data_IF_399504687366
#
_entry.id   IF_399504687366
#
_cell.length_a   1.000
_cell.length_b   1.000
_cell.length_c   1.000
_cell.angle_alpha   90.00
_cell.angle_beta   90.00
_cell.angle_gamma   90.00
#
_symmetry.space_group_name_H-M   'P 1'
#
loop_
_entity.id
_entity.type
_entity.pdbx_description
1 polymer ?
#
# COMPACT_ATOMS: atom_id res chain seq x y z
N UNK A 1 11.20 8.77 -16.72
CA UNK A 1 11.91 8.52 -15.89
C UNK A 1 11.72 7.20 -15.17
N UNK A 2 12.44 6.71 -14.33
CA UNK A 2 12.30 5.55 -13.86
C UNK A 2 11.32 5.31 -12.88
N UNK A 3 10.55 6.17 -12.21
CA UNK A 3 9.66 6.40 -11.23
C UNK A 3 8.08 5.96 -11.93
N UNK A 4 8.62 6.99 -13.92
CA UNK A 4 7.19 7.01 -14.57
C UNK A 4 6.85 5.46 -14.86
N UNK A 5 7.76 4.69 -15.57
CA UNK A 5 7.49 3.73 -15.90
C UNK A 5 7.36 2.30 -15.07
N UNK A 6 7.92 2.34 -13.79
CA UNK A 6 7.90 1.04 -12.65
C UNK A 6 6.53 1.28 -11.58
N UNK A 7 6.59 2.87 -11.52
CA UNK A 7 5.43 3.40 -10.72
C UNK A 7 4.03 3.19 -11.50
N UNK A 8 3.90 3.53 -13.12
CA UNK A 8 2.40 3.19 -13.44
C UNK A 8 2.06 1.93 -13.31
N UNK A 9 2.62 0.82 -13.33
CA UNK A 9 1.71 -0.77 -13.05
C UNK A 9 1.29 -0.52 -11.94
N UNK A 10 2.10 -0.02 -10.55
CA UNK A 10 1.19 0.14 -9.16
C UNK A 10 0.14 0.88 -9.01
N UNK A 11 0.60 2.51 -9.84
CA UNK A 11 -0.48 3.63 -10.14
C UNK A 11 -1.92 2.96 -10.63
N UNK A 12 -1.77 1.69 -11.62
CA UNK A 12 -2.80 0.95 -12.59
C UNK A 12 -3.83 0.55 -11.62
N UNK A 13 -2.99 -0.57 -10.87
CA UNK A 13 -3.55 -1.25 -9.16
C UNK A 13 -4.30 -0.50 -8.43
N UNK A 14 -3.53 0.82 -8.33
CA UNK A 14 -4.22 1.30 -7.29
C UNK A 14 -5.66 2.24 -8.01
N UNK A 15 -5.41 2.80 -8.84
CA UNK A 15 -6.96 3.17 -9.75
C UNK A 15 -7.65 2.40 -10.04
N UNK A 16 -7.33 0.88 -10.25
CA UNK A 16 -8.79 -0.26 -10.71
C UNK A 16 -9.28 -0.42 -9.22
N UNK A 17 -8.21 -0.17 -8.12
CA UNK A 17 -8.78 -0.32 -7.12
C UNK A 17 -9.89 0.68 -6.26
N UNK A 18 -9.26 2.04 -6.53
CA UNK A 18 -10.19 2.66 -6.43
C UNK A 18 -11.43 2.86 -6.77
N UNK A 19 -11.66 2.99 -8.31
CA UNK A 19 -12.82 2.60 -9.09
C UNK A 19 -13.85 2.12 -8.62
N UNK A 20 -13.23 0.64 -8.27
CA UNK A 20 -14.43 -0.14 -6.87
C UNK A 20 -14.71 0.02 -5.60
N UNK A 21 -13.70 1.12 -5.59
CA UNK A 21 -13.44 0.74 -3.63
C UNK A 21 -14.68 2.23 -3.34
N UNK A 22 -14.32 3.10 -4.15
CA UNK A 22 -15.22 4.34 -3.51
C UNK A 22 -16.74 3.90 -3.78
N UNK A 23 -17.47 3.69 -4.92
CA UNK A 23 -18.48 3.26 -4.57
C UNK A 23 -19.35 1.98 -3.42
N UNK A 24 -18.50 1.03 -3.46
CA UNK A 24 -18.66 0.29 -2.23
C UNK A 24 -18.80 0.60 -0.73
N UNK A 25 -17.68 1.61 -0.63
CA UNK A 25 -17.47 2.19 0.48
C UNK A 25 -18.55 2.99 1.08
N UNK A 26 -19.13 3.86 -0.06
CA UNK A 26 -20.26 5.06 0.14
C UNK A 26 -21.58 4.06 0.71
N UNK A 27 -21.68 2.53 -0.21
CA UNK A 27 -23.04 2.07 0.12
C UNK A 27 -22.86 1.15 1.59
N UNK A 28 -21.20 0.84 2.17
CA UNK A 28 -21.14 0.56 3.77
C UNK A 28 -21.58 1.16 3.99
N UNK A 29 -20.81 2.71 4.23
CA UNK A 29 -21.19 3.20 5.05
C UNK A 29 -22.71 4.13 5.83
N UNK A 30 -23.35 4.14 4.20
CA UNK A 30 -24.71 4.35 4.11
C UNK A 30 -25.37 3.51 4.68
N UNK A 31 -25.20 2.24 4.61
CA UNK A 31 -26.02 0.98 4.99
C UNK A 31 -25.73 0.70 6.41
N UNK A 32 -27.26 0.26 7.19
CA UNK A 32 -27.13 -0.24 8.83
C UNK A 32 -26.46 -1.50 8.98
N UNK A 33 -25.63 -1.76 7.90
CA UNK A 33 -24.90 -3.11 8.79
C UNK A 33 -24.06 -2.46 9.83
N UNK A 34 -24.47 -3.98 10.83
CA UNK A 34 -23.78 -3.61 12.23
C UNK A 34 -22.08 -4.45 11.50
N UNK A 35 -21.71 -4.67 10.55
CA UNK A 35 -20.13 -5.35 10.43
C UNK A 35 -19.77 -4.60 9.56
N UNK A 36 -20.16 -3.29 8.93
CA UNK A 36 -19.25 -2.48 7.92
C UNK A 36 -18.20 -1.61 7.74
N UNK A 37 -17.90 -1.33 9.41
CA UNK A 37 -16.78 -0.90 9.55
C UNK A 37 -15.81 -1.93 9.39
N UNK A 38 -15.78 -3.46 10.29
CA UNK A 38 -14.92 -4.90 9.98
C UNK A 38 -14.67 -4.74 8.33
N UNK A 39 -15.93 -4.82 7.82
CA UNK A 39 -15.55 -5.16 5.84
C UNK A 39 -14.90 -4.11 5.77
N UNK A 40 -15.01 -2.70 6.25
CA UNK A 40 -13.82 -1.91 5.55
C UNK A 40 -12.91 -1.99 5.89
N UNK A 41 -12.37 -2.05 7.34
CA UNK A 41 -10.97 -2.80 8.33
C UNK A 41 -10.61 -3.78 6.79
N UNK A 42 -11.18 -5.13 6.58
CA UNK A 42 -10.71 -5.85 5.66
C UNK A 42 -10.14 -5.60 4.45
N UNK A 43 -10.99 -4.31 4.12
CA UNK A 43 -10.72 -4.26 2.58
C UNK A 43 -9.29 -3.44 2.41
N UNK A 44 -9.06 -2.39 3.74
CA UNK A 44 -7.81 -1.84 3.99
C UNK A 44 -6.63 -2.71 3.99
N UNK A 45 -6.83 -4.14 4.51
CA UNK A 45 -5.62 -4.77 4.81
C UNK A 45 -5.42 -5.59 3.55
N UNK A 46 -6.20 -5.92 2.72
CA UNK A 46 -6.52 -6.87 1.91
C UNK A 46 -5.57 -6.02 0.67
N UNK A 47 -5.97 -4.88 0.60
CA UNK A 47 -5.67 -3.56 -0.30
C UNK A 47 -4.13 -3.34 0.33
N UNK A 48 -3.89 -3.28 1.35
CA UNK A 48 -2.41 -2.57 1.38
C UNK A 48 -1.50 -4.34 1.07
N UNK A 49 -2.09 -4.96 1.31
CA UNK A 49 -1.61 -6.12 1.35
C UNK A 49 -1.05 -6.95 -0.21
N UNK A 50 -1.97 -6.67 -1.07
CA UNK A 50 -2.05 -6.92 -2.51
C UNK A 50 -0.93 -5.69 -3.04
N UNK A 51 -1.17 -4.21 -2.59
CA UNK A 51 -0.50 -3.09 -3.34
C UNK A 51 1.12 -3.66 -2.69
N UNK A 52 1.21 -4.00 -1.92
CA UNK A 52 2.97 -4.40 -0.94
C UNK A 52 3.09 -5.67 -1.87
N UNK A 53 2.52 -6.31 -2.25
CA UNK A 53 3.02 -7.70 -2.90
C UNK A 53 3.31 -7.59 -4.29
N UNK A 54 2.81 -6.25 -5.15
CA UNK A 54 3.42 -5.96 -6.54
C UNK A 54 4.58 -4.82 -6.35
N UNK A 55 4.60 -4.32 -5.03
CA UNK A 55 5.63 -2.98 -4.95
C UNK A 55 6.92 -4.52 -4.29
N UNK A 56 6.64 -5.42 -3.95
CA UNK A 56 8.01 -6.13 -3.36
C UNK A 56 8.53 -7.27 -4.64
N UNK A 57 7.15 -7.46 -5.72
CA UNK A 57 7.53 -7.63 -6.92
C UNK A 57 8.51 -6.92 -7.79
N UNK A 58 8.00 -5.66 -7.81
CA UNK A 58 8.76 -4.42 -8.60
C UNK A 58 10.04 -4.45 -7.58
N UNK A 59 10.32 -4.52 -6.31
CA UNK A 59 11.18 -4.18 -5.66
C UNK A 59 12.18 -5.35 -5.76
N UNK A 60 12.31 -6.33 -6.03
CA UNK A 60 12.91 -7.69 -5.99
C UNK A 60 13.53 -7.69 -6.98
N UNK A 61 12.97 -7.88 -8.56
CA UNK A 61 13.17 -8.08 -9.98
C UNK A 61 13.25 -6.63 -10.39
N UNK A 62 13.07 -5.45 -9.90
CA UNK A 62 13.44 -4.28 -10.34
C UNK A 62 14.61 -3.90 -11.39
N UNK A 63 16.04 -4.37 -11.08
CA UNK A 63 16.99 -4.25 -10.73
C UNK A 63 17.55 -5.18 -12.41
N UNK A 64 16.98 -6.32 -12.05
CA UNK A 64 16.93 -7.67 -13.57
C UNK A 64 16.06 -6.52 -14.80
N UNK A 65 14.84 -6.12 -14.30
CA UNK A 65 14.41 -5.51 -15.46
C UNK A 65 14.67 -4.49 -15.85
N UNK A 66 14.86 -3.47 -14.92
CA UNK A 66 16.00 -2.05 -15.84
C UNK A 66 16.92 -2.49 -16.48
N UNK A 67 18.26 -3.27 -15.82
CA UNK A 67 19.12 -3.90 -16.50
C UNK A 67 18.85 -4.48 -18.29
N UNK A 68 18.36 -5.23 -17.89
CA UNK A 68 17.96 -6.70 -19.33
C UNK A 68 16.67 -5.39 -20.48
N UNK A 69 15.57 -5.08 -20.14
CA UNK A 69 14.77 -3.98 -20.82
C UNK A 69 15.00 -2.97 -21.03
N UNK A 70 15.57 -2.40 -19.75
CA UNK A 70 15.68 -0.63 -20.63
C UNK A 70 17.31 -0.28 -21.04
N UNK A 71 16.99 1.35 -21.57
CA UNK A 71 18.18 1.66 -21.81
C UNK A 71 19.65 2.08 -20.90
N UNK A 72 20.50 1.75 -21.43
CA UNK A 72 21.39 1.54 -20.13
C UNK A 72 21.85 2.73 -19.52
N UNK A 73 20.98 4.15 -20.02
CA UNK A 73 21.18 5.18 -19.39
C UNK A 73 19.86 5.19 -17.95
N UNK A 74 19.08 4.31 -17.61
CA UNK A 74 18.66 4.63 -17.09
C UNK A 74 19.39 3.25 -15.27
N UNK A 75 20.90 2.77 -16.11
CA UNK A 75 21.36 1.63 -14.71
C UNK A 75 21.69 2.74 -13.63
N UNK A 76 22.21 3.84 -14.00
CA UNK A 76 22.24 4.93 -12.74
C UNK A 76 20.95 5.27 -12.10
N UNK A 77 20.11 5.29 -12.63
CA UNK A 77 18.52 5.01 -12.07
C UNK A 77 18.23 3.98 -10.73
N UNK A 78 18.61 3.07 -10.93
CA UNK A 78 18.23 1.66 -10.13
C UNK A 78 18.06 1.59 -8.80
N UNK A 79 19.52 2.36 -8.28
CA UNK A 79 19.20 2.55 -6.64
C UNK A 79 18.19 2.97 -6.22
N UNK A 80 17.32 4.30 -6.90
CA UNK A 80 15.92 5.05 -6.65
C UNK A 80 14.78 3.84 -6.22
N UNK A 81 15.10 2.98 -7.20
CA UNK A 81 13.90 2.22 -7.62
C UNK A 81 12.90 1.53 -6.64
N UNK A 82 14.13 1.09 -5.37
CA UNK A 82 13.08 0.21 -4.44
C UNK A 82 12.17 1.51 -3.75
N UNK A 83 12.40 2.88 -3.50
CA UNK A 83 12.16 3.56 -2.29
C UNK A 83 11.27 4.28 -2.83
N UNK A 84 10.93 4.77 -4.46
CA UNK A 84 10.03 5.07 -5.07
C UNK A 84 9.22 4.07 -5.30
N UNK A 85 9.04 2.68 -5.47
CA UNK A 85 7.65 2.06 -5.19
C UNK A 85 7.70 1.74 -4.34
N UNK A 86 8.11 1.99 -3.14
CA UNK A 86 7.93 1.79 -1.76
C UNK A 86 7.07 3.47 -1.26
N UNK A 87 7.48 4.86 -1.78
CA UNK A 87 6.81 5.76 -1.17
C UNK A 87 5.40 5.41 -2.52
N UNK A 88 4.99 5.01 -3.31
CA UNK A 88 3.40 4.69 -3.77
C UNK A 88 2.77 3.81 -3.48
N UNK A 89 3.35 2.78 -2.93
CA UNK A 89 2.15 2.26 -1.55
C UNK A 89 1.65 3.27 -0.76
N UNK A 90 2.03 4.08 0.01
CA UNK A 90 1.75 5.64 0.49
C UNK A 90 0.45 6.26 -0.08
N UNK A 91 1.12 6.49 -1.35
CA UNK A 91 -0.15 7.06 -2.48
C UNK A 91 -1.84 6.25 -2.41
N UNK A 92 -1.33 4.75 -2.68
CA UNK A 92 -2.17 3.73 -2.47
C UNK A 92 -3.34 4.16 -1.05
N UNK A 93 -2.53 3.78 0.17
CA UNK A 93 -3.20 4.16 1.38
C UNK A 93 -3.61 5.34 1.49
N UNK A 94 -3.07 6.15 1.18
CA UNK A 94 -3.57 7.97 1.61
C UNK A 94 -4.90 7.97 1.12
N UNK A 95 -5.35 7.49 -0.70
CA UNK A 95 -6.38 7.58 -1.39
C UNK A 95 -7.43 6.41 -0.55
N UNK A 96 -7.16 5.55 0.20
CA UNK A 96 -8.13 4.93 0.94
C UNK A 96 -8.51 5.84 2.27
N UNK A 97 -8.14 6.41 2.78
CA UNK A 97 -8.00 7.71 3.87
C UNK A 97 -9.04 8.55 3.38
N UNK A 98 -8.63 9.16 2.66
CA UNK A 98 -9.21 10.62 1.42
C UNK A 98 -10.23 10.16 1.22
N UNK A 99 -10.73 8.89 1.04
CA UNK A 99 -12.23 8.72 0.97
C UNK A 99 -13.10 8.81 2.51
N UNK A 100 -12.92 8.71 3.64
CA UNK A 100 -13.13 8.97 4.13
C UNK A 100 -13.77 10.42 4.26
N UNK A 101 -12.98 11.55 4.29
CA UNK A 101 -13.21 12.85 4.24
C UNK A 101 -13.90 13.43 3.02
N UNK A 102 -13.94 12.45 2.03
CA UNK A 102 -14.87 12.83 1.18
C UNK A 102 -16.62 12.63 1.13
N UNK A 103 -16.46 11.33 1.99
CA UNK A 103 -17.86 11.13 1.96
C UNK A 103 -18.15 11.68 3.24
N UNK A 104 -17.57 12.30 3.79
CA UNK A 104 -18.15 13.02 4.91
C UNK A 104 -17.80 14.47 4.64
N UNK A 105 -18.07 14.88 3.60
CA UNK A 105 -17.68 16.01 3.44
C UNK A 105 -16.26 17.16 3.85
N UNK A 106 -16.19 16.23 4.68
CA UNK A 106 -15.03 17.23 5.29
C UNK A 106 -13.17 17.30 4.46
N UNK A 107 -13.74 17.57 3.23
CA UNK A 107 -12.12 17.98 2.08
C UNK A 107 -11.25 19.04 2.87
N UNK A 108 -11.96 20.04 3.64
CA UNK A 108 -11.64 20.98 3.75
C UNK A 108 -9.63 20.60 4.97
N UNK A 109 -9.93 19.47 5.20
CA UNK A 109 -8.67 19.06 5.46
C UNK A 109 -7.14 18.67 5.08
N UNK A 110 -7.99 18.12 3.79
CA UNK A 110 -6.96 17.32 2.74
C UNK A 110 -6.05 18.39 1.98
N UNK A 111 -6.25 19.70 1.63
CA UNK A 111 -5.24 20.23 1.10
C UNK A 111 -4.07 20.64 1.75
N UNK A 112 -4.76 20.86 3.53
CA UNK A 112 -3.34 21.50 4.48
C UNK A 112 -2.76 20.14 4.31
N UNK A 113 -2.98 19.27 4.86
CA UNK A 113 -2.34 17.91 4.95
C UNK A 113 -1.18 17.32 4.05
N UNK A 114 -1.96 17.82 2.86
CA UNK A 114 -0.96 17.94 1.42
C UNK A 114 0.15 18.91 1.75
N UNK A 115 -0.47 20.14 1.80
CA UNK A 115 0.58 21.14 2.21
C UNK A 115 2.32 21.29 2.87
N UNK A 116 1.53 20.77 4.08
CA UNK A 116 1.95 20.48 5.44
C UNK A 116 3.03 19.51 4.80
N UNK A 117 2.51 18.57 4.44
CA UNK A 117 3.45 17.55 3.80
C UNK A 117 4.66 17.76 3.01
N UNK A 118 3.76 18.46 1.88
CA UNK A 118 4.68 19.00 1.01
C UNK A 118 5.94 19.83 1.37
N UNK A 119 5.68 20.91 2.34
CA UNK A 119 6.77 21.79 2.96
C UNK A 119 7.26 21.26 4.06
N UNK A 120 6.88 19.92 4.82
CA UNK A 120 7.88 19.06 5.15
C UNK A 120 8.83 18.30 3.79
N UNK A 121 8.52 18.02 2.75
CA UNK A 121 9.57 17.31 2.00
C UNK A 121 10.05 18.09 1.16
N UNK A 122 9.97 19.71 1.05
CA UNK A 122 10.35 20.48 0.56
C UNK A 122 12.21 20.98 1.32
N UNK A 123 11.70 21.21 2.54
CA UNK A 123 12.52 21.60 3.52
C UNK A 123 13.57 20.28 3.51
N UNK A 124 13.30 19.52 4.24
CA UNK A 124 14.10 17.79 4.23
C UNK A 124 14.99 17.92 2.79
N UNK A 125 14.52 18.01 2.00
CA UNK A 125 14.95 17.98 0.31
C UNK A 125 16.27 19.14 0.52
N UNK A 126 16.10 20.19 0.94
CA UNK A 126 16.74 21.52 1.12
C UNK A 126 17.98 21.65 2.32
N UNK A 127 17.59 20.33 3.15
CA UNK A 127 18.56 20.94 3.70
C UNK A 127 19.43 19.43 3.88
N UNK A 128 19.08 18.09 3.23
CA UNK A 128 19.44 16.74 3.16
C UNK A 128 20.74 16.42 1.88
N UNK A 129 19.57 17.23 0.67
CA UNK A 129 20.01 16.21 -0.60
C UNK A 129 21.54 17.28 -0.57
N UNK A 130 22.08 18.29 -0.38
CA UNK A 130 23.59 18.78 -0.18
C UNK A 130 24.37 17.98 0.36
N UNK A 131 24.14 17.07 1.18
CA UNK A 131 24.88 16.12 2.08
C UNK A 131 25.05 15.19 1.77
N UNK A 132 23.89 14.50 1.06
CA UNK A 132 23.66 13.12 0.70
C UNK A 132 23.35 12.36 -0.36
N UNK A 133 23.41 13.59 -1.29
CA UNK A 133 22.86 13.04 -1.99
C UNK A 133 21.32 13.14 -2.94
N UNK A 134 21.13 12.69 -4.35
CA UNK A 134 19.64 12.56 -4.85
C UNK A 134 18.97 11.11 -3.98
N UNK A 135 19.98 10.35 -3.64
CA UNK A 135 19.30 9.50 -2.68
C UNK A 135 17.62 9.30 -1.87
N UNK A 136 18.30 10.63 -0.58
CA UNK A 136 17.57 11.18 0.21
C UNK A 136 16.42 12.04 -0.43
N UNK A 137 16.00 12.37 -1.26
CA UNK A 137 15.38 13.00 -2.05
C UNK A 137 14.16 11.86 -2.30
N UNK A 138 14.50 10.29 -2.30
CA UNK A 138 13.39 9.46 -2.24
C UNK A 138 12.77 9.05 -0.71
N UNK A 139 13.90 9.14 0.26
CA UNK A 139 13.63 9.07 1.71
C UNK A 139 12.36 9.88 2.10
N UNK A 140 13.03 10.95 1.83
CA UNK A 140 12.51 12.84 2.38
C UNK A 140 10.91 12.44 1.95
N UNK A 141 10.80 12.10 0.19
CA UNK A 141 9.29 11.94 -0.07
C UNK A 141 8.42 10.78 0.31
N UNK A 142 8.91 9.46 0.78
CA UNK A 142 8.62 8.56 1.64
C UNK A 142 8.10 9.30 3.14
N UNK A 143 9.16 10.35 3.52
CA UNK A 143 8.75 10.35 5.39
C UNK A 143 7.34 11.43 4.92
N UNK A 144 7.30 12.17 3.90
CA UNK A 144 6.79 13.12 3.79
C UNK A 144 4.98 12.56 3.60
N UNK A 145 4.67 11.58 2.72
CA UNK A 145 3.59 10.67 2.66
C UNK A 145 3.24 9.90 3.63
N UNK A 146 4.11 9.45 4.09
CA UNK A 146 3.82 8.86 5.87
C UNK A 146 3.39 9.81 7.12
N UNK A 147 3.88 10.88 6.51
CA UNK A 147 3.36 11.77 7.80
C UNK A 147 2.23 12.49 7.33
N UNK A 148 2.17 12.37 5.88
CA UNK A 148 0.30 12.83 5.52
C UNK A 148 -0.78 11.33 6.07
N UNK A 149 -0.48 10.58 5.72
CA UNK A 149 -1.01 9.38 5.94
C UNK A 149 -1.63 9.46 7.92
N UNK A 150 -0.43 9.54 8.43
CA UNK A 150 -0.27 9.76 9.60
C UNK A 150 -1.50 10.78 10.10
N UNK A 151 -1.36 11.95 9.40
CA UNK A 151 -2.55 13.31 9.64
C UNK A 151 -4.06 12.64 9.21
N UNK A 152 -3.97 11.98 8.20
CA UNK A 152 -5.17 11.31 8.09
C UNK A 152 -5.81 10.40 8.75
N UNK A 153 -5.07 9.82 8.89
CA UNK A 153 -5.51 8.72 10.28
C UNK A 153 -5.77 8.99 11.97
N UNK A 154 -5.21 10.28 12.01
CA UNK A 154 -5.03 10.85 13.72
C UNK A 154 -6.76 11.54 13.36
N UNK A 155 -6.80 12.49 12.40
CA UNK A 155 -8.44 13.15 12.34
C UNK A 155 -9.29 12.06 12.29
N UNK A 156 -9.14 10.93 11.67
CA UNK A 156 -10.30 9.53 11.58
C UNK A 156 -10.66 9.25 12.78
N UNK A 157 -9.42 8.77 13.48
CA UNK A 157 -9.79 8.51 14.70
C UNK A 157 -9.97 9.37 16.13
N UNK A 158 -9.90 10.76 15.59
CA UNK A 158 -10.46 11.48 16.36
C UNK A 158 -12.13 12.30 16.13
N UNK A 159 -12.44 12.05 14.76
CA UNK A 159 -13.64 12.60 14.62
C UNK A 159 -14.52 11.68 14.07
N UNK A 160 -14.07 10.11 13.50
CA UNK A 160 -15.02 8.89 13.08
C UNK A 160 -14.79 7.73 13.90
N UNK A 161 -15.03 8.10 15.24
CA UNK A 161 -14.29 6.97 16.45
C UNK A 161 -15.07 5.82 16.10
N UNK A 162 -15.89 4.80 15.50
CA UNK A 162 -16.38 3.88 14.72
C UNK A 162 -15.50 3.33 13.84
N UNK A 163 -14.98 4.24 13.00
CA UNK A 163 -14.06 3.55 11.73
C UNK A 163 -12.68 3.22 13.00
N UNK A 164 -12.67 1.94 13.39
CA UNK A 164 -11.33 1.01 14.12
C UNK A 164 -10.74 0.70 12.58
N UNK A 165 -9.19 0.88 12.53
CA UNK A 165 -8.82 0.13 11.75
C UNK A 165 -7.39 -0.94 12.47
N UNK A 166 -6.82 -1.87 11.93
CA UNK A 166 -5.94 -3.03 12.84
C UNK A 166 -4.60 -2.25 11.93
N UNK A 167 -4.09 -1.23 13.12
CA UNK A 167 -2.74 -0.60 12.35
C UNK A 167 -1.44 -1.31 12.54
N UNK A 168 -1.53 -2.20 13.47
CA UNK A 168 -0.07 -3.25 13.97
C UNK A 168 -0.41 -4.16 12.86
N UNK A 169 -1.44 -4.79 12.05
CA UNK A 169 -1.38 -5.61 10.86
C UNK A 169 -0.83 -4.46 9.82
N UNK A 170 -1.31 -3.59 9.49
CA UNK A 170 -0.48 -2.73 8.43
C UNK A 170 0.59 -2.15 8.63
N UNK A 171 1.45 -1.75 9.61
CA UNK A 171 2.77 -1.28 10.12
C UNK A 171 3.49 -2.38 9.97
N UNK A 172 2.68 -4.05 10.10
CA UNK A 172 4.02 -5.08 9.97
C UNK A 172 4.15 -5.14 8.62
N UNK A 173 2.71 -5.17 7.82
CA UNK A 173 2.94 -4.89 5.96
C UNK A 173 3.81 -4.28 5.86
N UNK A 174 3.92 -3.17 6.00
CA UNK A 174 4.87 -1.85 5.42
C UNK A 174 6.35 -2.46 5.62
N UNK A 175 6.75 -2.69 7.11
CA UNK A 175 8.10 -3.03 7.65
C UNK A 175 8.61 -4.07 6.55
N UNK A 176 7.40 -5.08 6.07
CA UNK A 176 8.00 -6.15 4.86
C UNK A 176 8.47 -5.75 3.57
N UNK A 177 7.31 -4.65 3.22
CA UNK A 177 7.89 -3.93 1.83
C UNK A 177 9.27 -2.70 1.95
N UNK A 178 9.35 -2.21 3.08
CA UNK A 178 10.74 -1.91 3.53
C UNK A 178 11.21 -1.94 4.79
N UNK A 179 12.60 -3.14 4.47
CA UNK A 179 13.72 -3.22 5.30
C UNK A 179 14.82 -3.21 4.89
N UNK A 180 16.14 -3.61 5.45
CA UNK A 180 17.58 -3.75 4.97
C UNK A 180 17.45 -4.91 4.68
N UNK A 181 17.04 -5.81 4.92
CA UNK A 181 17.38 -7.42 4.54
C UNK A 181 16.44 -7.39 2.69
N UNK A 182 15.59 -6.37 2.23
CA UNK A 182 14.85 -6.21 0.89
C UNK A 182 16.02 -5.60 0.40
N UNK A 183 17.06 -4.49 0.99
CA UNK A 183 17.84 -3.68 0.30
C UNK A 183 18.89 -4.24 -0.43
N UNK A 184 19.29 -5.38 0.75
CA UNK A 184 20.64 -6.77 0.07
C UNK A 184 20.19 -7.42 -0.43
N UNK A 185 19.14 -7.85 -0.74
CA UNK A 185 18.80 -8.54 -1.71
C UNK A 185 18.44 -8.25 -3.04
N UNK A 186 17.97 -6.86 -3.14
CA UNK A 186 17.86 -6.04 -4.29
C UNK A 186 19.41 -5.68 -4.38
N UNK A 187 20.06 -5.80 -3.93
CA UNK A 187 21.49 -5.48 -4.68
C UNK A 187 22.23 -6.57 -4.62
N UNK A 188 22.44 -7.44 -4.60
CA UNK A 188 22.84 -8.56 -4.67
C UNK A 188 23.15 -8.79 -6.26
N UNK A 189 24.24 -9.60 -7.17
CA UNK A 189 24.74 -10.00 -7.86
C UNK A 189 23.42 -10.76 -8.89
N UNK A 190 23.10 -10.30 -10.18
CA UNK A 190 22.20 -11.19 -11.14
C UNK A 190 23.05 -12.81 -10.87
N UNK A 191 22.38 -13.42 -10.38
CA UNK A 191 22.44 -15.15 -10.54
C UNK A 191 21.39 -15.97 -10.08
N UNK A 192 21.02 -17.10 -10.59
CA UNK A 192 20.26 -17.81 -10.01
C UNK A 192 20.12 -18.34 -9.02
N UNK A 193 20.99 -18.14 -7.67
CA UNK A 193 21.01 -18.08 -6.39
C UNK A 193 20.30 -16.95 -6.18
N UNK A 194 20.41 -15.57 -6.39
CA UNK A 194 19.93 -14.22 -6.35
C UNK A 194 18.52 -14.83 -5.88
N UNK A 195 18.09 -14.66 -7.38
CA UNK A 195 17.02 -15.16 -8.08
C UNK A 195 15.74 -16.58 -7.06
N UNK A 196 16.79 -16.99 -6.50
CA UNK A 196 15.74 -18.43 -5.39
C UNK A 196 15.28 -17.18 -4.24
N UNK A 197 16.69 -16.71 -3.67
CA UNK A 197 16.16 -15.94 -2.40
C UNK A 197 15.08 -14.77 -2.60
N UNK A 198 14.91 -14.07 -3.85
CA UNK A 198 14.34 -13.11 -4.40
C UNK A 198 12.74 -14.12 -3.95
N UNK A 199 12.47 -15.07 -5.22
CA UNK A 199 11.45 -16.02 -4.42
C UNK A 199 10.97 -16.10 -3.14
N UNK A 200 11.79 -16.80 -2.53
CA UNK A 200 11.84 -17.71 -1.21
C UNK A 200 11.10 -16.56 -0.19
N UNK A 201 11.73 -14.69 -0.28
CA UNK A 201 11.22 -13.77 0.38
C UNK A 201 9.65 -13.88 0.46
N UNK A 202 9.30 -13.29 -1.34
CA UNK A 202 7.93 -13.63 -1.58
C UNK A 202 7.01 -14.84 -0.87
N UNK A 203 7.37 -16.00 -0.90
CA UNK A 203 6.92 -16.98 -0.81
C UNK A 203 6.73 -16.75 0.65
N UNK A 204 7.42 -16.21 1.53
CA UNK A 204 7.38 -15.85 2.68
C UNK A 204 6.35 -14.77 2.93
N UNK A 205 6.44 -13.87 2.44
CA UNK A 205 5.21 -12.81 2.44
C UNK A 205 3.80 -13.39 2.10
N UNK A 206 3.54 -14.11 1.13
CA UNK A 206 2.47 -14.72 0.71
C UNK A 206 2.18 -15.13 1.84
N UNK A 207 3.24 -17.03 2.32
CA UNK A 207 2.63 -17.17 3.53
C UNK A 207 1.68 -16.57 4.54
N UNK A 208 2.45 -15.42 4.94
CA UNK A 208 2.59 -15.22 6.10
C UNK A 208 0.71 -14.14 6.07
N UNK A 209 0.60 -13.18 4.70
CA UNK A 209 -0.36 -12.18 4.51
C UNK A 209 -1.91 -12.40 3.66
N UNK A 210 -0.65 -13.65 3.03
CA UNK A 210 -2.11 -13.53 1.81
C UNK A 210 -2.75 -14.67 2.11
N UNK A 211 -2.29 -16.10 2.70
CA UNK A 211 -2.96 -17.34 2.81
C UNK A 211 -3.94 -17.15 3.90
N UNK A 212 -4.21 -16.06 5.07
CA UNK A 212 -4.94 -15.53 5.75
C UNK A 212 -6.21 -15.28 5.33
N UNK A 213 -6.32 -14.80 4.57
CA UNK A 213 -7.71 -13.70 3.33
C UNK A 213 -7.61 -14.77 2.99
N UNK A 214 -7.68 -15.87 2.33
CA UNK A 214 -8.41 -16.87 1.42
C UNK A 214 -9.33 -17.51 2.59
N UNK A 215 -8.67 -17.50 3.82
CA UNK A 215 -9.74 -18.71 4.32
C UNK A 215 -10.83 -17.95 5.16
N UNK A 216 -10.92 -16.81 5.26
CA UNK A 216 -12.18 -15.59 5.65
C UNK A 216 -12.95 -15.30 4.84
N UNK A 217 -12.77 -15.83 3.18
CA UNK A 217 -14.18 -15.88 2.12
C UNK A 217 -14.57 -16.88 2.19
N UNK A 218 -13.69 -18.24 2.10
CA UNK A 218 -14.69 -19.39 2.22
C UNK A 218 -15.09 -19.97 3.41
N UNK A 219 -15.14 -18.68 4.64
CA UNK A 219 -16.35 -18.81 5.83
C UNK A 219 -16.89 -18.39 5.66
N UNK A 220 -17.34 -16.84 4.80
CA UNK A 220 -18.82 -16.34 4.53
C UNK A 220 -19.66 -17.37 3.56
N UNK A 221 -19.00 -17.68 2.47
CA UNK A 221 -19.34 -18.89 1.60
C UNK A 221 -20.10 -19.79 2.16
N UNK A 222 -19.74 -20.64 3.28
CA UNK A 222 -19.96 -21.66 4.19
C UNK A 222 -21.10 -20.47 4.84
N UNK A 223 -21.09 -19.66 5.54
CA UNK A 223 -22.42 -19.21 6.24
C UNK A 223 -23.61 -18.93 5.61
N UNK A 224 -23.60 -18.41 4.48
CA UNK A 224 -24.01 -18.08 3.58
C UNK A 224 -24.88 -19.48 2.98
N UNK A 225 -24.29 -20.64 2.41
CA UNK A 225 -25.15 -21.64 2.41
C UNK A 225 -25.38 -22.56 3.26
N UNK A 226 -24.91 -22.67 5.21
CA UNK A 226 -25.80 -23.18 5.55
C UNK A 226 -27.18 -22.30 6.55
N UNK A 227 -27.25 -20.71 6.11
CA UNK A 227 -28.68 -20.25 6.56
C UNK A 227 -30.11 -20.85 5.53
N UNK A 228 -28.96 -20.45 4.15
CA UNK A 228 -30.20 -20.91 3.27
C UNK A 228 -30.83 -22.60 3.48
N UNK A 229 -29.84 -23.17 3.50
CA UNK A 229 -30.54 -25.06 3.35
C UNK A 229 -31.07 -24.87 5.09
N UNK A 230 -31.72 -24.51 6.08
CA UNK A 230 -32.51 -23.95 6.64
C UNK A 230 -33.36 -23.49 6.92
N UNK A 231 -33.54 -22.18 5.85
CA UNK A 231 -34.83 -21.94 5.41
C UNK A 231 -35.88 -23.08 4.60
N UNK A 232 -35.14 -23.75 3.68
CA UNK A 232 -35.68 -24.79 2.73
C UNK A 232 -36.39 -26.23 3.46
N UNK A 233 -35.82 -26.14 4.93
CA UNK A 233 -36.09 -27.54 5.93
C UNK A 233 -37.77 -26.88 6.47
N UNK A 234 -38.27 -25.57 6.30
CA UNK A 234 -39.71 -24.86 7.33
C UNK A 234 -41.05 -24.56 6.13
N UNK A 235 -40.80 -25.09 5.07
CA UNK A 235 -41.50 -24.94 3.99
C UNK A 235 -41.84 -26.42 3.90
#
# INVERSE_FOLDING_TARGET
SLAYTGGMALSLFISSFNSTWIPLFNELIASERADKFQIINRRLIQFTTLLVLFCLVGQLFGKEIITYVLPISYNNTVIYFPYILFGIVFTGINHFFINVFVYYKDTIYLPFFTLFSASLNLGLNIIFIPKYGSLVAAITTIISFMFNTSMLVYIINYKYKNIKFSYIKIITILLFAMNPFLIILFNLEISILAAVFKIVYLIIFMFIFVKPMGTGLFKLINTKKGDSDNEEVFL
#
